data_IF_824138459105
#
_entry.id   IF_824138459105
#
_cell.length_a   1.000
_cell.length_b   1.000
_cell.length_c   1.000
_cell.angle_alpha   90.00
_cell.angle_beta   90.00
_cell.angle_gamma   90.00
#
_symmetry.space_group_name_H-M   'P 1'
#
loop_
_entity.id
_entity.type
_entity.pdbx_description
1 polymer ?
#
# COMPACT_ATOMS: atom_id res chain seq x y z
N UNK A 1 -24.41 9.69 25.03
CA UNK A 1 -23.99 9.46 23.76
C UNK A 1 -24.04 10.30 22.16
N UNK A 2 -23.13 11.57 22.05
CA UNK A 2 -23.22 12.33 20.61
C UNK A 2 -23.68 11.02 19.91
N UNK A 3 -24.38 11.32 19.18
CA UNK A 3 -24.79 10.97 17.27
C UNK A 3 -23.27 10.71 16.47
N UNK A 4 -22.33 9.84 16.65
CA UNK A 4 -21.80 9.27 15.57
C UNK A 4 -22.05 9.38 14.50
N UNK A 5 -22.55 10.93 13.89
CA UNK A 5 -22.71 11.01 12.43
C UNK A 5 -21.45 9.95 11.31
N UNK A 6 -20.32 9.40 11.48
CA UNK A 6 -18.84 9.02 10.98
C UNK A 6 -19.23 7.55 10.59
N UNK A 7 -20.43 6.87 11.05
CA UNK A 7 -20.46 5.22 10.65
C UNK A 7 -19.54 4.81 11.97
N UNK A 8 -19.67 3.44 12.29
CA UNK A 8 -18.73 2.62 12.51
C UNK A 8 -18.68 1.11 11.89
N UNK A 9 -17.50 0.21 12.27
CA UNK A 9 -17.57 -1.15 11.44
C UNK A 9 -19.14 -2.02 12.19
N UNK A 10 -18.94 -2.81 11.81
CA UNK A 10 -20.53 -3.71 11.75
C UNK A 10 -20.02 -5.01 13.24
N UNK A 11 -18.79 -4.91 13.30
CA UNK A 11 -18.11 -6.08 14.12
C UNK A 11 -16.45 -5.74 13.90
N UNK A 12 -15.70 -6.92 15.01
CA UNK A 12 -14.81 -6.81 15.12
C UNK A 12 -14.54 -7.97 13.59
N UNK A 13 -14.93 -8.75 12.82
CA UNK A 13 -14.76 -9.11 11.87
C UNK A 13 -14.33 -8.25 10.31
N UNK A 14 -15.68 -7.20 10.42
CA UNK A 14 -15.64 -6.05 9.42
C UNK A 14 -14.17 -5.24 9.33
N UNK A 15 -13.86 -4.67 10.86
CA UNK A 15 -12.76 -4.28 11.10
C UNK A 15 -11.75 -4.70 10.61
N UNK A 16 -11.66 -5.78 10.96
CA UNK A 16 -10.19 -6.75 10.77
C UNK A 16 -10.04 -7.06 9.01
N UNK A 17 -10.99 -7.67 8.57
CA UNK A 17 -11.06 -7.61 7.36
C UNK A 17 -10.91 -6.29 6.04
N UNK A 18 -11.72 -5.36 6.05
CA UNK A 18 -10.56 -4.12 6.31
C UNK A 18 -9.69 -3.08 6.18
N UNK A 19 -9.30 -3.58 7.31
CA UNK A 19 -7.86 -3.00 7.70
C UNK A 19 -6.56 -3.88 6.85
N UNK A 20 -7.18 -5.53 6.92
CA UNK A 20 -6.24 -6.44 5.78
C UNK A 20 -6.40 -5.93 4.16
N UNK A 21 -7.86 -5.30 4.30
CA UNK A 21 -8.02 -4.90 2.90
C UNK A 21 -7.40 -3.38 2.52
N UNK A 22 -6.94 -2.97 3.47
CA UNK A 22 -5.89 -1.54 3.09
C UNK A 22 -4.39 -2.16 3.30
N UNK A 23 -4.05 -2.91 3.58
CA UNK A 23 -2.75 -3.16 3.58
C UNK A 23 -2.38 -4.10 2.67
N UNK A 24 -3.44 -5.06 2.43
CA UNK A 24 -3.20 -5.93 1.17
C UNK A 24 -3.11 -5.47 0.02
N UNK A 25 -2.47 -4.73 -0.64
CA UNK A 25 -2.80 -3.86 -1.68
C UNK A 25 -1.90 -4.08 -3.00
N UNK A 26 -1.24 -3.10 -4.17
CA UNK A 26 -0.43 -3.09 -4.72
C UNK A 26 1.31 -3.03 -4.24
N UNK A 27 1.48 -2.74 -2.99
CA UNK A 27 2.20 -2.98 -2.06
C UNK A 27 2.81 -4.71 -2.28
N UNK A 28 1.32 -4.98 -2.19
CA UNK A 28 2.35 -6.71 -1.85
C UNK A 28 2.44 -7.20 -3.20
N UNK A 29 1.26 -7.16 -4.38
CA UNK A 29 1.05 -7.91 -5.37
C UNK A 29 2.26 -7.39 -6.65
N UNK A 30 2.81 -6.00 -6.27
CA UNK A 30 3.85 -5.54 -7.10
C UNK A 30 5.07 -4.50 -6.60
N UNK A 31 4.78 -4.18 -5.15
CA UNK A 31 5.81 -3.40 -4.72
C UNK A 31 6.77 -4.47 -4.20
N UNK A 32 6.83 -5.28 -3.28
CA UNK A 32 7.34 -6.30 -2.41
C UNK A 32 8.11 -6.98 -3.37
N UNK A 33 7.68 -8.06 -4.54
CA UNK A 33 7.69 -8.75 -5.46
C UNK A 33 9.50 -7.92 -6.06
N UNK A 34 8.91 -6.73 -6.71
CA UNK A 34 10.34 -5.94 -7.52
C UNK A 34 11.22 -5.68 -6.21
N UNK A 35 10.50 -5.11 -5.43
CA UNK A 35 11.70 -4.55 -4.42
C UNK A 35 12.81 -5.63 -3.89
N UNK A 36 11.93 -6.92 -3.20
CA UNK A 36 12.66 -8.35 -2.96
C UNK A 36 13.69 -8.48 -4.29
N UNK A 37 13.11 -8.44 -5.60
CA UNK A 37 14.01 -9.01 -6.41
C UNK A 37 15.01 -7.80 -6.61
N UNK A 38 15.30 -6.47 -6.36
CA UNK A 38 16.53 -5.45 -6.41
C UNK A 38 17.36 -5.83 -5.44
N UNK A 39 17.05 -6.04 -4.44
CA UNK A 39 17.70 -6.34 -3.01
C UNK A 39 17.90 -7.49 -2.73
N UNK A 40 18.68 -8.16 -3.30
CA UNK A 40 19.12 -9.14 -3.08
C UNK A 40 18.14 -10.68 -2.64
N UNK A 41 17.09 -11.26 -2.53
CA UNK A 41 15.70 -12.06 -2.25
C UNK A 41 15.53 -12.42 -1.12
N UNK A 42 15.91 -13.74 -0.77
CA UNK A 42 15.96 -14.19 0.90
C UNK A 42 16.44 -13.08 1.87
N UNK A 43 17.51 -12.48 1.57
CA UNK A 43 18.01 -11.37 2.88
C UNK A 43 17.32 -10.36 2.71
N UNK A 44 16.78 -9.95 1.52
CA UNK A 44 15.70 -8.82 1.91
C UNK A 44 14.40 -9.30 2.67
N UNK A 45 13.77 -10.23 2.48
CA UNK A 45 12.72 -10.78 3.36
C UNK A 45 13.23 -11.30 5.09
N UNK A 46 14.48 -11.00 4.98
CA UNK A 46 14.67 -11.26 6.56
C UNK A 46 14.36 -9.92 7.46
N UNK A 47 14.87 -8.92 6.69
CA UNK A 47 15.30 -7.64 7.19
C UNK A 47 13.61 -7.09 7.06
N UNK A 48 13.00 -7.16 5.95
CA UNK A 48 11.09 -6.80 5.81
C UNK A 48 10.43 -7.56 7.40
N UNK A 49 10.89 -8.82 7.01
CA UNK A 49 10.09 -9.39 8.48
C UNK A 49 10.85 -8.23 9.90
N UNK A 50 11.91 -8.27 10.30
CA UNK A 50 12.70 -7.81 11.21
C UNK A 50 11.43 -6.47 11.45
N UNK A 51 11.67 -5.76 10.56
CA UNK A 51 10.61 -4.42 10.41
C UNK A 51 9.38 -4.31 10.78
N UNK A 52 9.01 -5.31 10.20
CA UNK A 52 7.10 -5.82 10.23
C UNK A 52 6.93 -6.33 11.80
N UNK A 53 8.18 -6.95 12.26
CA UNK A 53 7.70 -7.12 13.54
C UNK A 53 7.89 -6.11 14.58
N UNK A 54 8.95 -5.27 14.59
CA UNK A 54 9.43 -4.60 15.42
C UNK A 54 8.99 -3.26 15.19
N UNK A 55 8.69 -2.96 14.18
CA UNK A 55 8.05 -1.45 13.60
C UNK A 55 6.73 -1.55 13.48
N UNK A 56 6.40 -2.26 12.56
CA UNK A 56 4.76 -2.53 11.68
C UNK A 56 4.01 -2.66 12.84
N UNK A 57 4.05 -4.08 13.65
CA UNK A 57 3.26 -4.43 14.57
C UNK A 57 3.08 -3.29 15.76
N UNK A 58 3.85 -2.91 15.96
CA UNK A 58 3.98 -1.91 17.33
C UNK A 58 3.53 -0.76 16.71
N UNK A 59 3.52 0.16 15.66
CA UNK A 59 2.84 1.95 15.12
C UNK A 59 1.72 1.00 14.78
N UNK A 60 1.30 0.25 14.13
CA UNK A 60 -0.24 -0.14 13.88
C UNK A 60 -1.38 -0.05 14.89
N UNK A 61 -0.22 -0.16 16.43
CA UNK A 61 -1.56 -0.91 17.48
C UNK A 61 -1.18 0.74 17.91
N UNK A 62 -0.35 1.56 18.01
CA UNK A 62 -0.07 2.99 18.30
C UNK A 62 -1.18 3.92 17.51
N UNK A 63 -0.86 4.11 15.95
CA UNK A 63 -1.99 4.57 15.28
C UNK A 63 -3.60 3.98 15.37
N UNK A 64 -3.58 3.12 15.79
CA UNK A 64 -5.53 2.08 16.23
C UNK A 64 -5.66 2.97 17.67
N UNK A 65 -4.35 3.00 18.22
CA UNK A 65 -4.98 3.44 20.00
C UNK A 65 -5.16 5.17 19.58
N UNK A 66 -4.08 5.91 19.01
CA UNK A 66 -4.88 7.35 18.98
C UNK A 66 -6.32 7.74 18.29
N UNK A 67 -6.27 6.59 17.03
CA UNK A 67 -7.67 6.71 16.43
C UNK A 67 -8.59 6.73 17.25
N UNK A 68 -8.93 5.82 18.08
CA UNK A 68 -9.98 5.02 19.11
C UNK A 68 -9.56 5.94 20.38
N UNK A 69 -8.80 6.58 20.69
CA UNK A 69 -9.11 7.10 21.85
C UNK A 69 -9.51 8.53 21.91
N UNK A 70 -9.33 8.96 21.15
CA UNK A 70 -9.42 10.65 20.19
C UNK A 70 -11.08 10.77 19.13
N UNK A 71 -11.47 9.77 18.30
CA UNK A 71 -12.30 9.98 17.56
C UNK A 71 -12.60 10.49 16.47
N UNK A 72 -11.11 10.88 16.22
CA UNK A 72 -11.14 11.57 15.41
C UNK A 72 -10.24 11.47 14.05
N UNK A 73 -10.33 12.26 13.07
CA UNK A 73 -9.49 11.73 11.96
C UNK A 73 -7.78 12.49 12.08
N UNK A 74 -6.73 12.19 11.75
CA UNK A 74 -4.83 12.40 11.82
C UNK A 74 -5.22 13.90 12.32
N UNK A 75 -5.12 14.70 11.43
CA UNK A 75 -4.86 16.16 12.21
C UNK A 75 -5.70 16.70 13.43
N UNK A 76 -7.16 16.43 13.69
CA UNK A 76 -7.55 16.47 14.60
C UNK A 76 -7.14 16.07 16.14
N UNK A 77 -6.86 14.28 15.82
CA UNK A 77 -6.38 13.59 16.60
C UNK A 77 -5.04 13.76 17.03
N UNK A 78 -4.23 14.31 16.27
CA UNK A 78 -2.83 14.64 16.28
C UNK A 78 -2.98 15.59 17.78
N UNK A 79 -3.97 16.86 17.05
CA UNK A 79 -4.19 17.92 17.89
C UNK A 79 -4.72 17.53 19.91
N UNK A 80 -5.21 16.68 19.52
CA UNK A 80 -5.61 16.29 20.86
C UNK A 80 -4.65 15.96 21.81
N UNK A 81 -3.21 15.60 21.39
CA UNK A 81 -1.83 14.95 21.79
C UNK A 81 -1.05 16.49 22.30
N UNK A 82 -1.57 17.47 21.28
CA UNK A 82 -0.99 19.03 21.53
C UNK A 82 -1.08 19.99 20.02
N UNK A 83 -1.64 21.10 20.36
CA UNK A 83 -2.07 21.46 18.88
C UNK A 83 -0.78 21.62 18.24
N UNK A 84 0.66 21.86 18.88
CA UNK A 84 1.53 22.07 18.09
C UNK A 84 1.98 20.99 17.37
N UNK A 85 1.06 19.95 17.27
CA UNK A 85 1.48 18.02 16.86
C UNK A 85 0.77 18.35 15.49
N UNK A 86 -0.19 19.15 15.52
CA UNK A 86 -1.11 18.89 14.50
C UNK A 86 -0.54 19.07 13.15
N UNK A 87 0.71 19.43 12.80
CA UNK A 87 1.45 19.48 11.37
C UNK A 87 1.94 17.88 11.09
N UNK A 88 2.11 17.14 12.23
CA UNK A 88 2.07 15.74 12.10
C UNK A 88 1.14 15.03 11.22
N UNK A 89 0.10 15.44 11.99
CA UNK A 89 -1.70 14.98 11.34
C UNK A 89 -1.13 15.36 9.72
N UNK A 90 -1.03 16.74 9.39
CA UNK A 90 -1.23 17.03 8.15
C UNK A 90 -0.13 16.09 7.18
N UNK A 91 1.06 15.73 7.87
CA UNK A 91 1.71 14.57 6.53
C UNK A 91 0.71 13.12 6.72
N UNK A 92 0.37 12.44 7.92
CA UNK A 92 -0.77 11.50 7.76
C UNK A 92 -1.92 11.88 6.70
N UNK A 93 -1.87 12.97 6.62
CA UNK A 93 -3.21 13.26 5.53
C UNK A 93 -3.27 13.83 4.14
N UNK A 94 -1.54 14.34 3.47
CA UNK A 94 -1.22 14.72 2.76
C UNK A 94 -0.24 13.32 1.70
N UNK A 95 0.35 12.64 2.70
CA UNK A 95 0.90 11.61 1.97
C UNK A 95 -0.46 10.85 0.99
N UNK A 96 -1.01 10.03 1.83
CA UNK A 96 -2.38 9.86 1.31
C UNK A 96 -2.93 10.56 -0.07
N UNK A 97 -3.50 11.51 0.06
CA UNK A 97 -3.54 12.18 -1.11
C UNK A 97 -2.66 12.08 -2.10
N UNK A 98 -1.27 12.18 -2.10
CA UNK A 98 -0.13 12.11 -3.06
C UNK A 98 -0.24 11.21 -3.37
N UNK A 99 0.13 9.51 -3.09
CA UNK A 99 -0.35 8.82 -2.96
C UNK A 99 -1.58 8.06 -3.72
N UNK A 100 -2.59 8.23 -3.92
CA UNK A 100 -3.80 8.32 -4.48
C UNK A 100 -3.81 8.67 -5.99
N UNK A 101 -2.72 9.46 -6.33
CA UNK A 101 -2.61 10.16 -7.36
C UNK A 101 -1.79 9.71 -8.59
N UNK A 102 -1.02 8.66 -8.05
CA UNK A 102 -0.13 7.90 -9.04
C UNK A 102 -0.57 6.29 -8.69
N UNK A 103 -1.00 6.09 -7.72
CA UNK A 103 -1.60 5.01 -7.21
C UNK A 103 -3.10 4.54 -7.95
N UNK A 104 -4.20 5.58 -8.28
CA UNK A 104 -5.14 5.18 -9.47
C UNK A 104 -4.65 4.91 -10.54
N UNK A 105 -3.70 5.72 -10.96
CA UNK A 105 -3.09 5.23 -12.24
C UNK A 105 -2.40 3.64 -12.99
N UNK A 106 -1.48 3.65 -11.65
CA UNK A 106 -1.92 1.92 -11.97
C UNK A 106 -2.98 0.71 -11.87
N UNK A 107 -3.77 1.09 -10.78
CA UNK A 107 -4.86 0.62 -11.03
C UNK A 107 -5.66 0.70 -12.12
N UNK A 108 -5.58 2.07 -12.77
CA UNK A 108 -6.50 2.07 -14.37
C UNK A 108 -5.39 1.46 -15.38
N UNK A 109 -4.37 1.14 -15.21
CA UNK A 109 -3.51 0.48 -16.19
C UNK A 109 -3.90 -1.21 -16.01
N UNK A 110 -4.00 -1.53 -14.50
CA UNK A 110 -4.94 -3.04 -14.60
C UNK A 110 -5.95 -3.42 -15.05
N UNK A 111 -6.83 -1.94 -14.98
CA UNK A 111 -8.14 -2.26 -15.60
C UNK A 111 -7.78 -2.16 -16.99
N UNK A 112 -7.21 -1.20 -17.72
CA UNK A 112 -6.68 -1.67 -19.31
C UNK A 112 -6.84 -3.29 -19.85
N UNK A 113 -5.71 -4.16 -19.09
CA UNK A 113 -4.94 -5.28 -18.93
C UNK A 113 -6.22 -6.00 -18.93
N UNK A 114 -7.34 -6.03 -17.80
CA UNK A 114 -8.40 -7.14 -17.42
C UNK A 114 -9.39 -6.70 -19.21
N UNK A 115 -9.59 -5.68 -19.65
CA UNK A 115 -9.70 -5.84 -20.65
C UNK A 115 -9.09 -6.12 -22.16
N UNK A 116 -7.86 -5.96 -22.36
CA UNK A 116 -7.13 -6.86 -22.80
C UNK A 116 -6.99 -8.64 -23.17
N UNK A 117 -7.21 -8.64 -21.85
CA UNK A 117 -7.05 -10.02 -21.65
C UNK A 117 -8.67 -10.86 -22.31
N UNK A 118 -9.75 -10.11 -22.00
CA UNK A 118 -11.34 -10.46 -21.74
C UNK A 118 -11.12 -10.71 -23.26
N UNK A 119 -10.68 -9.84 -24.02
CA UNK A 119 -10.58 -9.86 -25.45
C UNK A 119 -10.21 -10.90 -26.29
N UNK A 120 -8.85 -11.24 -25.72
CA UNK A 120 -7.89 -12.16 -25.99
C UNK A 120 -8.72 -13.56 -26.25
N UNK A 121 -9.57 -13.95 -24.35
CA UNK A 121 -10.17 -15.07 -24.58
C UNK A 121 -10.99 -15.41 -25.26
N UNK A 122 -11.77 -13.93 -25.72
CA UNK A 122 -13.14 -14.35 -26.81
C UNK A 122 -12.70 -14.27 -28.60
N UNK A 123 -11.37 -14.55 -28.45
CA UNK A 123 -10.63 -14.63 -29.98
C UNK A 123 -10.58 -12.75 -30.84
N UNK A 124 -10.77 -11.83 -30.05
CA UNK A 124 -10.43 -10.84 -30.19
C UNK A 124 -8.93 -10.33 -30.14
N UNK A 125 -8.09 -9.19 -30.44
CA UNK A 125 -6.87 -8.21 -30.13
C UNK A 125 -6.70 -7.57 -29.39
N UNK A 126 -6.94 -7.65 -27.86
CA UNK A 126 -6.79 -7.03 -27.13
C UNK A 126 -5.36 -6.01 -27.14
N UNK A 127 -4.54 -6.75 -27.48
CA UNK A 127 -2.98 -6.03 -27.09
C UNK A 127 -2.44 -5.69 -28.01
N UNK A 128 -3.14 -6.74 -29.28
CA UNK A 128 -2.84 -5.75 -30.92
C UNK A 128 -1.95 -6.45 -31.89
N UNK A 129 -1.68 -7.73 -31.04
CA UNK A 129 -0.77 -8.45 -31.26
C UNK A 129 1.08 -8.16 -30.94
N UNK A 130 1.20 -7.46 -30.27
CA UNK A 130 2.60 -6.55 -29.24
C UNK A 130 2.75 -7.41 -28.17
N UNK A 131 4.40 -7.65 -28.24
CA UNK A 131 4.89 -7.82 -26.82
C UNK A 131 4.82 -6.93 -25.57
N UNK A 132 5.03 -7.34 -24.38
CA UNK A 132 4.69 -6.65 -23.37
C UNK A 132 5.22 -5.28 -23.40
N UNK A 133 6.30 -5.06 -23.72
CA UNK A 133 6.98 -4.10 -23.87
C UNK A 133 6.52 -2.95 -24.53
N UNK A 134 6.40 -3.44 -26.07
CA UNK A 134 5.45 -2.65 -26.98
C UNK A 134 4.21 -2.15 -26.49
N UNK A 135 3.42 -2.82 -26.09
CA UNK A 135 2.22 -2.51 -25.56
C UNK A 135 1.90 -1.36 -24.85
N UNK A 136 2.80 -1.86 -23.58
CA UNK A 136 3.17 -1.20 -22.47
C UNK A 136 3.52 0.88 -22.57
N UNK A 137 4.34 0.36 -23.38
CA UNK A 137 5.03 1.72 -23.43
C UNK A 137 4.17 2.44 -24.70
N UNK A 138 3.20 2.06 -25.73
CA UNK A 138 2.25 2.49 -26.24
C UNK A 138 1.10 2.86 -25.78
N UNK A 139 0.52 1.92 -25.02
CA UNK A 139 -0.22 2.45 -23.78
C UNK A 139 -0.13 3.82 -22.69
N UNK A 140 1.01 3.80 -22.19
CA UNK A 140 1.66 5.10 -21.52
C UNK A 140 1.67 5.93 -22.27
N UNK A 141 2.28 5.95 -23.49
CA UNK A 141 2.51 7.00 -24.47
C UNK A 141 0.77 7.78 -24.68
N UNK A 142 -0.34 6.62 -24.65
CA UNK A 142 -1.95 7.24 -25.12
C UNK A 142 -2.31 8.08 -23.83
N UNK A 143 -1.53 9.10 -23.83
CA UNK A 143 -2.86 9.93 -22.11
C UNK A 143 -3.96 9.90 -22.17
N UNK A 144 -4.83 10.68 -23.41
CA UNK A 144 -6.27 10.26 -23.40
C UNK A 144 -6.59 8.94 -22.21
N UNK A 145 -6.06 7.74 -23.38
CA UNK A 145 -6.44 6.61 -22.69
C UNK A 145 -6.27 6.16 -21.16
N UNK A 146 -5.25 6.57 -20.66
CA UNK A 146 -4.34 6.82 -19.62
C UNK A 146 -5.15 7.28 -17.91
N UNK A 147 -5.44 8.29 -19.00
CA UNK A 147 -6.74 9.38 -17.96
C UNK A 147 -7.80 8.87 -17.67
N UNK A 148 -8.42 8.18 -18.55
CA UNK A 148 -9.86 7.53 -18.98
C UNK A 148 -9.89 6.53 -17.90
N UNK A 149 -9.10 5.48 -18.22
CA UNK A 149 -8.94 4.60 -16.49
C UNK A 149 -8.88 4.97 -15.97
N UNK A 150 -7.70 5.72 -15.18
CA UNK A 150 -7.51 6.55 -13.89
C UNK A 150 -8.90 7.13 -13.47
N UNK A 151 -9.81 8.05 -14.25
CA UNK A 151 -10.99 8.07 -14.04
C UNK A 151 -11.59 7.59 -13.61
N UNK A 152 -11.98 6.04 -14.61
CA UNK A 152 -13.65 5.12 -14.01
C UNK A 152 -12.58 4.89 -12.75
N UNK A 153 -11.56 4.88 -12.42
CA UNK A 153 -10.73 3.85 -11.15
C UNK A 153 -11.36 4.61 -10.22
N UNK A 154 -11.05 6.00 -10.16
CA UNK A 154 -11.39 7.32 -9.06
C UNK A 154 -12.79 7.25 -8.73
N UNK A 155 -13.90 7.02 -9.75
CA UNK A 155 -15.29 7.36 -9.98
C UNK A 155 -15.92 5.73 -9.03
N UNK A 156 -15.07 4.33 -9.61
CA UNK A 156 -15.68 3.69 -8.58
C UNK A 156 -15.03 3.38 -7.56
N UNK A 157 -13.72 4.04 -6.99
CA UNK A 157 -13.51 4.24 -5.53
C UNK A 157 -14.44 5.00 -4.70
N UNK A 158 -14.54 6.17 -5.45
CA UNK A 158 -15.30 7.31 -5.01
C UNK A 158 -16.64 6.71 -5.18
N UNK A 159 -17.63 6.26 -5.39
CA UNK A 159 -18.89 5.39 -5.40
C UNK A 159 -18.79 4.36 -3.89
N UNK A 160 -17.92 3.55 -3.92
CA UNK A 160 -17.35 2.46 -3.14
C UNK A 160 -17.29 3.44 -1.35
N UNK A 161 -15.95 4.72 -1.34
CA UNK A 161 -16.07 5.62 0.01
C UNK A 161 -17.69 5.87 0.08
N UNK A 162 -18.54 6.76 -1.20
CA UNK A 162 -19.56 7.11 -0.23
C UNK A 162 -20.67 6.25 -0.34
N UNK A 163 -20.43 5.25 -0.06
CA UNK A 163 -21.33 4.59 0.49
C UNK A 163 -21.04 3.92 2.14
N UNK A 164 -20.17 4.59 2.32
CA UNK A 164 -19.78 4.46 4.11
C UNK A 164 -18.92 3.52 4.47
N UNK A 165 -18.62 3.68 5.55
CA UNK A 165 -17.82 2.17 6.18
C UNK A 165 -18.43 0.99 6.05
N UNK A 166 -19.48 0.75 6.81
CA UNK A 166 -20.15 -0.45 6.45
C UNK A 166 -21.01 -0.99 5.12
N UNK A 167 -21.44 0.27 4.86
CA UNK A 167 -21.96 0.25 3.21
C UNK A 167 -21.41 0.06 2.16
N UNK A 168 -19.99 0.77 2.03
CA UNK A 168 -19.25 0.77 1.35
C UNK A 168 -17.71 0.24 1.26
N UNK A 169 -17.23 0.33 1.85
CA UNK A 169 -15.82 -0.08 2.76
C UNK A 169 -15.64 -1.14 3.21
N UNK A 170 -16.21 -1.62 4.29
CA UNK A 170 -16.23 -2.91 4.67
C UNK A 170 -17.29 -4.04 3.95
N UNK A 171 -17.99 -3.72 3.07
CA UNK A 171 -18.75 -4.29 2.00
C UNK A 171 -18.10 -5.21 0.99
N UNK A 172 -17.14 -4.32 0.29
CA UNK A 172 -15.98 -4.27 -0.47
C UNK A 172 -15.27 -5.49 0.09
N UNK A 173 -14.70 -4.89 0.75
CA UNK A 173 -13.49 -5.91 1.60
C UNK A 173 -13.78 -7.46 1.89
N UNK A 174 -14.83 -7.35 2.52
CA UNK A 174 -15.44 -8.64 2.91
C UNK A 174 -15.64 -9.75 2.08
N UNK A 175 -16.13 -9.33 0.43
CA UNK A 175 -16.02 -10.28 -0.55
C UNK A 175 -14.60 -10.05 -1.45
N UNK A 176 -13.50 -9.05 -1.26
CA UNK A 176 -12.36 -9.01 -1.63
C UNK A 176 -11.57 -9.52 -1.10
N UNK A 177 -11.52 -9.48 -0.24
CA UNK A 177 -9.98 -10.07 0.56
C UNK A 177 -10.05 -11.54 0.61
N UNK A 178 -10.96 -11.71 0.80
CA UNK A 178 -11.09 -13.46 0.83
C UNK A 178 -11.15 -14.51 -1.08
N UNK A 179 -11.42 -13.08 -1.80
CA UNK A 179 -11.49 -13.59 -3.10
C UNK A 179 -10.55 -13.66 -3.69
N UNK A 180 -9.23 -12.32 -2.94
CA UNK A 180 -7.96 -12.13 -3.22
C UNK A 180 -7.05 -13.18 -3.35
N UNK A 181 -7.05 -13.74 -1.96
CA UNK A 181 -5.99 -15.37 -1.06
C UNK A 181 -6.42 -16.10 -2.02
N UNK A 182 -8.09 -16.40 -2.78
CA UNK A 182 -8.30 -17.69 -3.59
C UNK A 182 -7.28 -17.51 -4.83
N UNK A 183 -7.73 -16.43 -5.70
CA UNK A 183 -7.17 -15.83 -6.37
C UNK A 183 -5.73 -16.05 -6.22
N UNK A 184 -4.68 -15.75 -5.70
CA UNK A 184 -3.46 -15.74 -5.43
C UNK A 184 -3.61 -17.62 -5.43
N UNK A 185 -3.81 -18.34 -4.69
CA UNK A 185 -3.72 -19.71 -4.88
C UNK A 185 -3.81 -20.00 -5.93
N UNK A 186 -4.82 -19.95 -7.13
CA UNK A 186 -5.25 -19.87 -8.08
C UNK A 186 -4.07 -20.37 -9.07
N UNK A 187 -3.45 -19.00 -8.82
CA UNK A 187 -2.30 -18.44 -9.72
C UNK A 187 -1.20 -19.58 -9.50
N UNK A 188 -1.01 -19.53 -8.23
CA UNK A 188 0.74 -20.00 -7.67
C UNK A 188 0.46 -21.54 -8.00
N UNK A 189 -0.89 -22.74 -7.77
CA UNK A 189 -0.99 -23.61 -8.03
C UNK A 189 -0.66 -24.36 -9.43
N UNK A 190 -1.07 -22.80 -10.30
CA UNK A 190 -1.08 -23.07 -11.80
C UNK A 190 0.55 -22.91 -11.98
N UNK A 191 1.11 -21.91 -11.65
CA UNK A 191 2.63 -21.73 -11.80
C UNK A 191 3.52 -22.39 -11.67
N UNK A 192 3.23 -23.52 -10.32
CA UNK A 192 4.03 -24.38 -10.02
C UNK A 192 3.92 -25.54 -11.39
N UNK A 193 2.92 -25.44 -11.98
CA UNK A 193 3.24 -26.50 -13.16
C UNK A 193 4.10 -26.14 -14.39
N UNK A 194 4.64 -24.94 -14.63
CA UNK A 194 5.64 -24.78 -15.24
C UNK A 194 6.98 -24.82 -14.88
N UNK A 195 7.87 -25.34 -15.91
CA UNK A 195 9.16 -25.44 -16.21
C UNK A 195 9.96 -24.61 -15.57
N UNK A 196 10.72 -25.34 -14.16
CA UNK A 196 11.49 -24.16 -13.95
C UNK A 196 11.00 -23.36 -12.87
N UNK A 197 10.09 -23.24 -12.71
CA UNK A 197 8.97 -22.76 -11.45
C UNK A 197 9.93 -22.70 -9.95
N UNK A 198 10.46 -24.24 -9.70
CA UNK A 198 11.05 -24.38 -8.97
C UNK A 198 12.55 -23.17 -8.29
N UNK A 199 13.27 -22.72 -9.42
CA UNK A 199 13.78 -21.36 -9.22
C UNK A 199 13.54 -20.17 -8.67
N UNK A 200 12.47 -19.96 -8.69
CA UNK A 200 11.77 -18.89 -7.86
C UNK A 200 11.48 -18.91 -6.82
N UNK A 201 11.52 -20.43 -6.04
CA UNK A 201 11.64 -20.88 -4.44
C UNK A 201 12.75 -20.76 -4.22
N UNK A 202 13.85 -21.33 -4.81
CA UNK A 202 14.87 -21.12 -4.11
C UNK A 202 15.24 -19.60 -4.22
N UNK A 203 15.17 -18.55 -5.23
CA UNK A 203 15.04 -17.29 -5.13
C UNK A 203 14.30 -16.84 -3.92
N UNK A 204 13.47 -16.81 -3.50
CA UNK A 204 12.70 -16.62 -2.11
C UNK A 204 13.53 -16.92 -0.58
N UNK A 205 13.34 -18.32 -1.16
CA UNK A 205 14.13 -18.90 0.56
C UNK A 205 15.37 -19.40 0.93
N UNK A 206 16.16 -19.07 -0.07
CA UNK A 206 17.82 -19.58 0.20
C UNK A 206 18.39 -18.83 -0.58
N UNK A 207 20.02 -18.45 0.14
CA UNK A 207 20.84 -17.55 -0.41
C UNK A 207 21.61 -17.98 -1.75
N UNK A 208 21.66 -18.98 -1.92
CA UNK A 208 21.68 -18.83 -3.65
C UNK A 208 20.60 -18.04 -4.69
N UNK A 209 19.58 -17.42 -4.01
CA UNK A 209 19.38 -16.53 -4.61
C UNK A 209 19.49 -15.36 -5.11
N UNK A 210 20.57 -15.14 -4.63
CA UNK A 210 21.31 -13.67 -4.55
C UNK A 210 22.31 -14.21 -6.07
N UNK A 211 23.22 -15.00 -5.73
CA UNK A 211 23.84 -15.52 -7.45
C UNK A 211 23.03 -15.37 -8.11
N UNK A 212 21.67 -16.17 -8.00
CA UNK A 212 20.43 -16.40 -9.12
C UNK A 212 20.59 -15.03 -9.77
N UNK A 213 20.19 -13.82 -9.30
CA UNK A 213 19.89 -12.42 -9.42
C UNK A 213 20.70 -11.72 -9.91
N UNK A 214 22.15 -11.82 -9.50
CA UNK A 214 23.51 -11.24 -10.64
C UNK A 214 22.90 -9.51 -10.14
N UNK A 215 23.12 -9.68 -8.75
CA UNK A 215 22.39 -8.06 -8.23
C UNK A 215 23.46 -8.08 -6.72
N UNK A 216 24.41 -7.00 -7.20
CA UNK A 216 25.62 -6.96 -5.57
C UNK A 216 24.07 -6.87 -4.20
N UNK A 217 24.62 -7.56 -3.22
CA UNK A 217 23.59 -7.35 -1.89
C UNK A 217 24.18 -5.92 -1.18
N UNK A 218 23.54 -4.91 -1.27
CA UNK A 218 23.88 -3.49 -0.41
C UNK A 218 22.68 -3.21 1.04
N UNK A 219 23.41 -4.10 2.03
CA UNK A 219 22.73 -4.06 3.23
C UNK A 219 21.72 -3.05 3.61
N UNK A 220 22.71 -2.07 3.60
CA UNK A 220 21.95 -0.33 4.02
C UNK A 220 20.92 0.03 3.27
N UNK A 221 20.88 -0.33 1.94
CA UNK A 221 19.17 -0.01 0.58
C UNK A 221 18.79 -0.90 0.95
N UNK A 222 19.01 -1.73 1.51
CA UNK A 222 18.00 -3.39 1.82
C UNK A 222 17.00 -2.82 2.95
N UNK A 223 17.75 -2.64 4.19
CA UNK A 223 16.98 -2.03 5.17
C UNK A 223 16.35 -0.95 4.85
N UNK A 224 16.73 0.30 3.93
CA UNK A 224 16.23 1.69 4.05
C UNK A 224 14.77 0.96 2.86
N UNK A 225 15.13 0.42 1.72
CA UNK A 225 13.72 -0.26 1.19
C UNK A 225 12.81 -1.00 1.99
N UNK A 226 13.19 -2.38 2.68
CA UNK A 226 12.59 -2.87 3.42
C UNK A 226 11.86 -1.89 4.66
N UNK A 227 12.26 -1.17 4.82
CA UNK A 227 11.45 -0.15 6.00
C UNK A 227 10.55 0.66 5.33
N UNK A 228 10.63 1.04 4.05
CA UNK A 228 9.75 1.69 3.65
C UNK A 228 8.41 0.81 2.91
N UNK A 229 8.53 -0.36 2.35
CA UNK A 229 8.29 -1.04 1.98
C UNK A 229 7.13 -1.79 3.10
N UNK A 230 7.37 -1.70 4.56
CA UNK A 230 6.69 -2.27 5.51
C UNK A 230 5.87 -0.83 5.90
N UNK A 231 6.35 -0.05 5.94
CA UNK A 231 5.42 1.07 5.99
C UNK A 231 4.40 1.17 5.29
N UNK A 232 4.36 1.28 3.97
CA UNK A 232 3.61 1.30 2.63
C UNK A 232 2.70 0.02 2.64
N UNK A 233 3.43 -1.00 2.39
CA UNK A 233 2.38 -2.31 2.69
C UNK A 233 1.43 -2.08 4.29
N UNK A 234 1.74 -2.02 5.18
CA UNK A 234 1.50 -2.40 6.09
C UNK A 234 0.32 -0.89 6.86
N UNK A 235 0.41 -0.03 5.47
CA UNK A 235 -0.37 1.27 5.91
C UNK A 235 -0.27 2.31 6.90
N UNK A 236 0.91 2.12 7.05
CA UNK A 236 1.43 3.25 8.18
C UNK A 236 1.76 4.35 8.12
N UNK A 237 2.05 5.51 8.80
CA UNK A 237 2.72 6.74 8.47
C UNK A 237 1.27 7.14 7.99
N UNK A 238 0.69 6.72 7.41
CA UNK A 238 -0.57 7.78 6.48
C UNK A 238 -1.52 8.32 6.75
N UNK A 239 -1.76 7.85 8.24
CA UNK A 239 -2.92 8.57 9.22
C UNK A 239 -4.14 7.39 8.53
N UNK A 240 -4.03 6.23 7.83
CA UNK A 240 -5.15 5.40 7.92
C UNK A 240 -5.86 4.04 9.08
N UNK A 241 -4.81 3.90 9.73
CA UNK A 241 -4.72 2.77 11.13
C UNK A 241 -5.51 4.29 11.92
N UNK A 242 -4.89 5.83 12.12
CA UNK A 242 -5.69 6.48 12.98
C UNK A 242 -7.01 6.33 12.50
N UNK A 243 -7.42 6.72 10.96
CA UNK A 243 -9.12 6.93 10.84
C UNK A 243 -9.78 5.92 11.08
N UNK A 244 -9.19 4.40 10.73
CA UNK A 244 -10.11 3.45 10.92
C UNK A 244 -9.96 2.97 12.45
N UNK A 245 -9.00 3.10 13.18
CA UNK A 245 -9.20 3.16 14.59
C UNK A 245 -9.90 3.87 15.41
N UNK A 246 -10.44 5.34 14.82
CA UNK A 246 -11.27 6.22 14.98
C UNK A 246 -13.01 5.92 15.02
N UNK A 247 -13.17 4.13 14.29
CA UNK A 247 -14.15 3.93 14.04
C UNK A 247 -14.43 2.57 14.69
N UNK A 248 -13.04 2.63 15.41
CA UNK A 248 -13.48 0.87 16.37
C UNK A 248 -14.27 0.91 17.50
N UNK A 249 -14.93 -0.13 18.04
CA UNK A 249 -15.41 -0.14 19.32
C UNK A 249 -14.97 -0.59 20.29
N UNK A 250 -14.96 -0.26 21.74
CA UNK A 250 -13.67 -0.14 22.70
C UNK A 250 -13.99 -1.28 23.07
N UNK A 251 -14.81 -2.54 22.79
CA UNK A 251 -14.92 -3.93 22.85
C UNK A 251 -13.61 -4.98 22.31
N UNK A 252 -13.48 -4.28 21.12
CA UNK A 252 -12.21 -4.20 19.73
C UNK A 252 -10.76 -4.69 20.21
N UNK A 253 -10.23 -6.06 20.35
CA UNK A 253 -8.98 -5.52 20.38
C UNK A 253 -7.89 -5.19 19.79
N UNK A 254 -7.32 -4.17 20.15
CA UNK A 254 -6.48 -3.36 19.52
C UNK A 254 -4.97 -4.17 19.04
N UNK A 255 -4.68 -4.37 20.59
CA UNK A 255 -3.32 -5.20 20.48
C UNK A 255 -3.21 -6.89 19.52
N UNK A 256 -4.55 -7.14 19.65
CA UNK A 256 -4.93 -8.71 19.08
C UNK A 256 -4.75 -8.16 17.12
N UNK A 257 -5.46 -7.08 16.92
CA UNK A 257 -5.44 -6.51 15.66
C UNK A 257 -3.75 -6.43 15.10
N UNK A 258 -3.28 -5.78 15.97
CA UNK A 258 -1.92 -5.24 15.38
C UNK A 258 -1.08 -6.16 15.45
N UNK A 259 -1.15 -7.34 15.81
CA UNK A 259 -0.53 -8.66 15.12
C UNK A 259 -0.89 -9.39 13.87
N UNK A 260 -2.49 -9.22 13.76
CA UNK A 260 -2.97 -10.17 13.00
C UNK A 260 -2.84 -9.28 10.99
N UNK A 261 -3.08 -8.20 11.62
CA UNK A 261 -2.86 -7.19 10.18
C UNK A 261 -1.51 -7.23 9.44
N UNK A 262 -0.63 -6.64 9.79
CA UNK A 262 0.41 -7.20 9.49
C UNK A 262 1.07 -8.86 8.93
N UNK A 263 1.00 -9.49 9.90
CA UNK A 263 0.38 -11.25 9.62
C UNK A 263 0.27 -11.33 8.43
N UNK A 264 -1.34 -10.57 8.51
CA UNK A 264 -2.32 -11.10 6.82
C UNK A 264 -0.83 -10.56 5.88
N UNK A 265 -0.87 -9.09 6.07
CA UNK A 265 -0.22 -8.26 5.00
C UNK A 265 1.36 -9.20 4.16
N UNK A 266 1.76 -9.70 5.62
CA UNK A 266 3.30 -10.41 4.97
C UNK A 266 3.11 -11.67 4.45
N UNK A 267 2.00 -11.95 4.68
CA UNK A 267 1.54 -13.65 4.24
C UNK A 267 0.76 -12.99 2.27
N UNK A 268 0.25 -12.15 2.69
CA UNK A 268 0.03 -11.69 1.25
C UNK A 268 1.04 -11.32 0.26
N UNK A 269 1.77 -10.77 1.29
CA UNK A 269 3.20 -10.30 0.36
C UNK A 269 3.59 -11.58 -0.25
N UNK A 270 4.49 -12.91 0.89
CA UNK A 270 4.94 -13.86 0.82
C UNK A 270 4.14 -14.72 -0.77
N UNK A 271 2.67 -14.69 -0.80
CA UNK A 271 2.17 -15.31 -1.56
C UNK A 271 2.36 -14.71 -2.66
N UNK A 272 2.02 -13.42 -2.94
CA UNK A 272 2.33 -13.34 -4.19
C UNK A 272 3.90 -12.93 -4.65
N UNK A 273 4.81 -13.20 -4.10
CA UNK A 273 6.22 -13.68 -4.33
C UNK A 273 6.20 -14.76 -5.20
N UNK A 274 5.50 -15.42 -4.84
CA UNK A 274 5.02 -17.08 -4.38
C UNK A 274 4.29 -17.48 -6.09
N UNK A 275 3.32 -16.18 -6.57
CA UNK A 275 2.40 -16.26 -7.52
C UNK A 275 3.23 -15.59 -8.36
N UNK A 276 4.66 -14.87 -8.46
CA UNK A 276 5.40 -14.15 -9.28
C UNK A 276 6.78 -14.56 -9.73
N UNK A 277 7.66 -15.07 -9.11
CA UNK A 277 8.88 -15.25 -9.27
C UNK A 277 8.93 -16.80 -9.80
N UNK A 278 7.92 -17.99 -9.39
CA UNK A 278 7.80 -18.84 -10.35
C UNK A 278 7.89 -18.54 -11.92
N UNK A 279 6.60 -17.60 -11.71
CA UNK A 279 6.40 -17.35 -13.57
C UNK A 279 7.25 -16.53 -14.26
N UNK A 280 8.17 -15.66 -13.38
CA UNK A 280 9.45 -14.93 -14.25
C UNK A 280 10.33 -15.82 -14.43
N UNK A 281 10.85 -17.00 -13.84
CA UNK A 281 12.00 -17.51 -13.95
C UNK A 281 11.54 -18.70 -14.57
N UNK A 282 10.22 -19.35 -14.91
CA UNK A 282 9.83 -20.29 -16.17
C UNK A 282 10.34 -19.78 -17.63
N UNK A 283 10.03 -18.08 -17.48
CA UNK A 283 10.51 -17.39 -18.67
C UNK A 283 11.89 -17.41 -19.14
N UNK A 284 12.46 -17.61 -18.02
CA UNK A 284 14.53 -17.00 -17.73
C UNK A 284 14.08 -15.36 -17.64
N UNK A 285 13.07 -14.31 -17.14
CA UNK A 285 13.05 -13.18 -16.50
C UNK A 285 13.59 -13.07 -15.46
N UNK A 286 14.38 -12.00 -15.83
CA UNK A 286 14.49 -10.95 -14.22
C UNK A 286 13.74 -10.38 -13.18
N UNK A 287 13.59 -10.25 -11.61
CA UNK A 287 12.69 -9.99 -11.26
C UNK A 287 12.26 -8.68 -10.50
N UNK A 288 13.80 -7.72 -11.33
CA UNK A 288 13.71 -6.81 -10.90
C UNK A 288 12.99 -5.23 -11.30
N UNK A 289 12.30 -5.76 -12.45
CA UNK A 289 11.54 -4.85 -13.71
C UNK A 289 10.61 -3.99 -13.14
N UNK A 290 10.98 -3.14 -12.01
CA UNK A 290 9.95 -2.06 -11.42
C UNK A 290 8.50 -2.30 -11.91
N UNK A 291 7.89 -1.40 -12.14
CA UNK A 291 6.25 -1.32 -12.57
C UNK A 291 6.19 -2.01 -14.08
N UNK A 292 6.99 -2.31 -14.85
CA UNK A 292 7.28 -3.30 -16.01
C UNK A 292 7.19 -5.05 -15.32
N UNK A 293 7.67 -5.01 -14.29
CA UNK A 293 7.43 -6.99 -14.01
C UNK A 293 6.03 -7.08 -13.88
N UNK A 294 5.33 -6.06 -13.47
CA UNK A 294 3.55 -6.28 -13.52
C UNK A 294 2.92 -6.63 -14.80
N UNK A 295 3.63 -5.31 -15.34
CA UNK A 295 2.68 -4.62 -16.88
C UNK A 295 3.31 -5.56 -18.02
N UNK A 296 5.10 -6.06 -18.05
CA UNK A 296 5.66 -6.19 -19.60
C UNK A 296 5.90 -7.74 -19.19
N UNK A 297 6.98 -8.26 -17.97
CA UNK A 297 7.26 -9.19 -17.77
C UNK A 297 5.90 -10.25 -17.22
N UNK A 298 4.98 -9.82 -16.71
CA UNK A 298 3.88 -11.09 -16.13
C UNK A 298 2.63 -10.77 -17.82
N UNK A 299 2.79 -9.87 -18.31
CA UNK A 299 1.89 -10.10 -19.60
C UNK A 299 2.64 -10.80 -20.62
N UNK A 300 3.85 -10.99 -20.91
CA UNK A 300 4.44 -11.71 -21.77
C UNK A 300 4.57 -13.12 -21.57
N UNK A 301 4.43 -13.20 -19.96
CA UNK A 301 4.44 -14.78 -19.17
C UNK A 301 3.15 -15.20 -19.66
N UNK A 302 1.86 -15.03 -19.29
CA UNK A 302 0.67 -14.93 -19.90
C UNK A 302 0.39 -15.51 -21.13
N UNK A 303 0.95 -14.17 -22.16
CA UNK A 303 0.39 -14.41 -23.36
C UNK A 303 1.34 -15.51 -24.30
N UNK A 304 2.79 -16.08 -23.42
CA UNK A 304 3.28 -16.91 -23.96
C UNK A 304 2.90 -18.57 -23.71
N UNK A 305 1.64 -18.41 -23.05
CA UNK A 305 0.98 -19.43 -22.33
C UNK A 305 0.08 -20.10 -23.11
N UNK A 306 -0.43 -18.76 -24.36
CA UNK A 306 -1.61 -19.69 -25.44
C UNK A 306 -3.03 -19.34 -24.64
N UNK A 307 -3.75 -19.66 -24.95
CA UNK A 307 -5.49 -19.49 -24.06
C UNK A 307 -5.53 -19.91 -22.53
N UNK A 308 -4.92 -20.82 -22.43
CA UNK A 308 -4.53 -20.89 -20.90
C UNK A 308 -4.33 -19.48 -20.10
N UNK A 309 -3.28 -19.07 -20.62
CA UNK A 309 -2.63 -18.17 -20.49
C UNK A 309 -3.39 -16.44 -20.31
N UNK A 310 -4.12 -16.81 -21.02
CA UNK A 310 -5.26 -15.17 -21.35
C UNK A 310 -6.17 -15.68 -20.16
N UNK A 311 -6.77 -16.16 -19.90
CA UNK A 311 -7.45 -16.39 -18.76
C UNK A 311 -6.70 -16.77 -17.32
N UNK A 312 -5.59 -16.69 -16.95
CA UNK A 312 -4.99 -16.47 -16.02
C UNK A 312 -4.30 -15.19 -15.84
N UNK A 313 -3.89 -14.36 -17.16
CA UNK A 313 -3.75 -13.21 -17.13
C UNK A 313 -4.80 -12.27 -16.85
N UNK A 314 -6.36 -12.88 -17.13
CA UNK A 314 -7.53 -12.28 -16.84
C UNK A 314 -8.04 -12.26 -15.30
N UNK A 315 -7.52 -13.29 -14.73
CA UNK A 315 -7.61 -13.62 -13.25
C UNK A 315 -6.76 -12.48 -12.21
N UNK A 316 -5.02 -12.69 -12.86
CA UNK A 316 -4.70 -11.91 -12.28
C UNK A 316 -4.23 -10.76 -12.23
N UNK A 317 -4.85 -9.93 -13.33
CA UNK A 317 -4.81 -8.60 -13.39
C UNK A 317 -6.59 -8.24 -12.49
N UNK A 318 -7.43 -8.92 -12.38
CA UNK A 318 -8.75 -8.51 -11.44
C UNK A 318 -7.91 -8.94 -10.16
N UNK A 319 -7.42 -9.61 -9.96
CA UNK A 319 -6.60 -9.90 -8.33
C UNK A 319 -6.05 -8.19 -8.16
N UNK A 320 -5.55 -7.62 -9.18
CA UNK A 320 -4.67 -6.79 -8.91
C UNK A 320 -5.63 -5.84 -8.52
N UNK A 321 -6.71 -5.59 -9.54
CA UNK A 321 -7.52 -4.59 -9.06
C UNK A 321 -8.57 -4.35 -8.03
N UNK A 322 -8.67 -5.88 -7.23
CA UNK A 322 -9.00 -6.15 -6.51
C UNK A 322 -8.30 -5.29 -4.78
N UNK A 323 -6.47 -5.68 -5.19
CA UNK A 323 -5.78 -5.54 -4.23
C UNK A 323 -5.59 -3.96 -4.34
N UNK A 324 -5.53 -3.18 -5.53
CA UNK A 324 -5.54 -1.65 -5.73
C UNK A 324 -6.73 -0.82 -5.24
N UNK A 325 -7.99 -1.72 -5.62
CA UNK A 325 -9.14 -0.80 -5.03
C UNK A 325 -9.11 -0.82 -3.59
N UNK A 326 -8.99 -1.67 -3.02
CA UNK A 326 -9.56 -2.29 -1.18
C UNK A 326 -8.20 -0.94 -0.29
N UNK A 327 -6.69 -0.65 -1.24
CA UNK A 327 -6.40 0.20 -0.52
C UNK A 327 -6.19 1.56 -0.97
N UNK A 328 -6.88 1.57 -2.18
CA UNK A 328 -7.31 3.25 -2.66
C UNK A 328 -8.48 3.83 -2.44
N UNK A 329 -9.65 3.21 -1.46
CA UNK A 329 -10.61 3.30 -1.13
C UNK A 329 -10.16 3.57 0.49
N UNK A 330 -9.33 3.01 1.02
CA UNK A 330 -8.88 3.40 2.08
C UNK A 330 -7.80 4.66 2.51
N UNK A 331 -7.17 5.23 1.70
CA UNK A 331 -6.44 6.06 1.40
C UNK A 331 -7.58 7.54 0.87
N UNK A 332 -8.22 7.34 0.26
CA UNK A 332 -9.34 8.33 -0.05
C UNK A 332 -10.42 8.86 1.42
N UNK A 333 -10.47 7.34 2.20
CA UNK A 333 -11.23 7.54 3.33
C UNK A 333 -10.35 8.43 4.29
N UNK A 334 -9.07 8.29 4.42
CA UNK A 334 -8.37 9.57 4.97
C UNK A 334 -8.83 11.01 4.81
N UNK A 335 -8.33 11.13 3.66
CA UNK A 335 -8.80 12.56 3.17
C UNK A 335 -10.22 12.90 3.18
N UNK A 336 -11.25 12.09 2.79
CA UNK A 336 -12.41 12.64 2.97
C UNK A 336 -13.48 12.57 4.54
N UNK A 337 -12.91 11.96 5.64
CA UNK A 337 -13.23 11.93 6.73
C UNK A 337 -12.29 13.42 7.21
N UNK A 338 -10.99 13.56 6.99
CA UNK A 338 -10.19 14.37 7.33
C UNK A 338 -11.10 15.68 6.77
N UNK A 339 -11.68 15.78 5.41
CA UNK A 339 -12.10 17.23 5.35
C UNK A 339 -13.65 17.32 6.16
N UNK A 340 -14.45 16.30 6.65
CA UNK A 340 -15.62 16.25 6.72
C UNK A 340 -15.41 16.65 8.59
N UNK A 341 -14.34 16.52 9.47
CA UNK A 341 -14.17 16.60 10.70
C UNK A 341 -13.75 17.90 10.56
N UNK A 342 -12.71 18.34 10.11
CA UNK A 342 -12.21 19.67 9.80
C UNK A 342 -13.29 21.01 9.16
N UNK A 343 -13.92 20.61 8.62
CA UNK A 343 -15.69 21.48 8.33
C UNK A 343 -16.53 21.62 9.70
N UNK A 344 -16.74 20.07 9.90
CA UNK A 344 -18.12 20.25 11.50
C UNK A 344 -16.85 20.71 12.77
N UNK A 345 -15.89 20.80 12.81
CA UNK A 345 -14.94 22.03 13.72
C UNK A 345 -14.97 23.35 13.77
N UNK A 346 -15.14 23.53 12.18
CA UNK A 346 -15.26 25.33 12.03
C UNK A 346 -17.07 25.17 11.55
N UNK A 347 -17.47 24.43 12.49
CA UNK A 347 -19.49 24.34 12.07
C UNK A 347 -20.05 24.07 11.17
N UNK A 348 -19.57 23.74 10.27
CA UNK A 348 -20.07 23.87 9.17
C UNK A 348 -20.50 22.19 8.60
N UNK A 349 -21.82 21.97 8.28
CA UNK A 349 -22.09 20.54 7.79
C UNK A 349 -21.61 20.41 6.15
N UNK A 350 -21.20 19.03 6.10
CA UNK A 350 -20.46 18.73 4.44
C UNK A 350 -21.04 17.24 4.89
N UNK A 351 -22.32 17.02 3.84
CA UNK A 351 -22.29 15.62 3.59
C UNK A 351 -21.03 14.46 2.91
N UNK A 352 -21.38 13.80 3.61
CA UNK A 352 -20.46 12.90 3.15
C UNK A 352 -19.71 12.81 1.69
N UNK A 353 -20.70 12.36 0.59
CA UNK A 353 -21.05 12.50 -0.78
C UNK A 353 -20.27 13.85 -1.59
N UNK A 354 -20.13 15.00 -1.14
CA UNK A 354 -19.41 16.30 -1.43
C UNK A 354 -18.19 16.02 -0.99
N UNK A 355 -17.96 15.55 0.50
CA UNK A 355 -16.64 15.51 1.03
C UNK A 355 -16.00 14.24 0.14
N UNK A 356 -16.38 13.37 -0.51
CA UNK A 356 -15.48 12.45 -1.58
C UNK A 356 -15.89 12.99 -2.61
N UNK A 357 -16.55 14.06 -3.03
CA UNK A 357 -16.56 14.43 -4.64
C UNK A 357 -15.39 14.82 -4.28
N UNK A 358 -15.32 15.70 -3.65
CA UNK A 358 -14.49 17.06 -3.72
C UNK A 358 -12.61 15.99 -3.35
N UNK A 359 -12.65 15.05 -2.79
CA UNK A 359 -10.93 14.65 -2.45
C UNK A 359 -10.77 13.55 -3.96
N UNK A 360 -11.90 12.81 -4.25
CA UNK A 360 -12.06 12.63 -5.83
C UNK A 360 -11.34 13.65 -7.13
N UNK A 361 -11.77 14.60 -6.78
CA UNK A 361 -11.93 15.91 -7.80
C UNK A 361 -10.18 16.04 -7.96
N UNK A 362 -9.80 16.41 -6.22
CA UNK A 362 -8.14 16.67 -5.96
C UNK A 362 -7.59 15.36 -6.53
N UNK A 363 -7.93 14.62 -6.34
CA UNK A 363 -6.96 13.28 -6.13
C UNK A 363 -6.72 12.92 -7.64
N UNK A 364 -7.78 13.43 -8.67
CA UNK A 364 -7.88 13.13 -10.15
C UNK A 364 -6.98 14.20 -10.69
N UNK A 365 -6.91 15.92 -9.90
CA UNK A 365 -5.54 16.68 -10.92
C UNK A 365 -4.61 16.32 -10.66
N UNK A 366 -4.11 15.85 -9.40
CA UNK A 366 -2.85 15.43 -8.90
C UNK A 366 -2.07 14.24 -9.59
N UNK A 367 -3.16 13.08 -9.80
CA UNK A 367 -3.28 12.21 -10.98
C UNK A 367 -2.83 12.92 -12.78
N UNK A 368 -3.26 13.92 -13.30
CA UNK A 368 -2.70 14.50 -14.37
C UNK A 368 -1.03 14.85 -14.88
N UNK A 369 -1.03 15.28 -13.89
CA UNK A 369 1.03 15.49 -14.37
C UNK A 369 1.19 14.28 -14.09
N UNK A 370 1.14 13.07 -13.77
CA UNK A 370 1.67 11.80 -13.70
C UNK A 370 1.46 11.10 -14.97
N UNK A 371 0.29 11.06 -15.51
CA UNK A 371 0.25 10.71 -16.54
C UNK A 371 0.61 11.53 -17.54
N UNK A 372 0.79 12.59 -17.58
CA UNK A 372 1.48 13.26 -18.81
C UNK A 372 3.12 12.63 -18.81
N UNK A 373 3.49 12.21 -17.23
CA UNK A 373 4.92 12.23 -17.57
C UNK A 373 5.18 11.01 -18.47
N UNK A 374 4.19 10.28 -18.80
CA UNK A 374 4.44 8.82 -19.35
C UNK A 374 5.67 8.23 -19.05
N UNK A 375 5.54 7.67 -17.74
CA UNK A 375 6.38 7.23 -16.70
C UNK A 375 8.07 7.40 -17.42
N UNK A 376 8.19 8.67 -17.33
CA UNK A 376 9.39 8.78 -17.25
C UNK A 376 9.33 9.61 -19.11
N UNK A 377 8.89 9.31 -19.90
CA UNK A 377 8.84 9.38 -21.79
C UNK A 377 8.66 11.25 -21.86
N UNK A 378 8.33 12.17 -20.97
CA UNK A 378 8.07 13.63 -21.29
C UNK A 378 9.05 14.37 -20.89
N UNK A 379 8.37 15.46 -21.22
CA UNK A 379 9.81 16.38 -20.36
C UNK A 379 9.38 16.98 -18.89
N UNK A 380 8.92 16.52 -18.13
CA UNK A 380 8.46 16.47 -17.05
C UNK A 380 9.56 15.73 -16.41
N UNK A 381 10.10 14.73 -16.88
CA UNK A 381 11.01 13.51 -16.27
C UNK A 381 12.53 14.53 -16.49
N UNK A 382 12.67 15.52 -16.98
CA UNK A 382 13.72 16.25 -17.60
C UNK A 382 13.51 17.50 -16.57
N UNK A 383 13.15 17.75 -15.18
CA UNK A 383 13.04 18.50 -14.67
C UNK A 383 14.02 18.39 -13.64
N UNK A 384 14.70 19.04 -12.96
CA UNK A 384 16.21 18.95 -12.02
C UNK A 384 15.94 17.43 -11.05
N UNK A 385 14.93 18.03 -10.32
CA UNK A 385 14.76 16.89 -9.43
C UNK A 385 14.14 15.71 -9.61
N UNK A 386 13.06 15.85 -10.65
CA UNK A 386 12.37 14.24 -11.49
C UNK A 386 13.23 13.61 -12.33
N UNK A 387 14.12 13.91 -12.45
CA UNK A 387 15.59 13.06 -13.37
C UNK A 387 16.48 12.41 -12.84
N UNK A 388 16.47 12.90 -11.33
CA UNK A 388 17.82 12.34 -10.33
C UNK A 388 17.03 11.15 -9.88
N UNK A 389 15.20 10.75 -9.72
CA UNK A 389 14.53 10.06 -9.08
C UNK A 389 14.30 9.10 -10.29
N UNK A 390 13.71 9.59 -11.16
CA UNK A 390 13.21 8.58 -12.73
C UNK A 390 12.40 9.10 -13.12
N UNK A 391 11.03 9.25 -12.78
CA UNK A 391 10.03 9.52 -12.91
C UNK A 391 8.95 10.85 -12.44
N UNK A 392 8.19 10.99 -12.34
CA UNK A 392 6.86 11.55 -11.86
C UNK A 392 6.40 10.93 -10.39
N UNK A 393 5.98 9.23 -10.67
CA UNK A 393 5.37 8.59 -10.40
C UNK A 393 6.60 8.62 -9.30
N UNK A 394 7.36 7.81 -9.84
CA UNK A 394 8.94 7.66 -8.09
C UNK A 394 8.80 8.81 -7.49
N UNK A 395 9.25 10.01 -7.96
CA UNK A 395 9.04 11.60 -7.35
C UNK A 395 7.96 11.44 -6.08
N UNK A 396 6.81 11.02 -6.14
CA UNK A 396 5.77 11.29 -5.62
C UNK A 396 5.64 10.06 -4.78
N UNK A 397 6.21 8.80 -5.02
CA UNK A 397 7.00 7.52 -3.91
C UNK A 397 7.86 7.75 -3.22
N UNK A 398 9.08 8.59 -3.78
CA UNK A 398 9.89 8.81 -2.63
C UNK A 398 9.79 10.30 -1.78
N UNK A 399 8.86 11.00 -1.93
CA UNK A 399 8.23 12.27 -0.67
C UNK A 399 7.41 11.45 -0.04
N UNK A 400 6.50 10.72 -0.16
CA UNK A 400 5.32 9.71 0.35
C UNK A 400 6.30 8.37 1.39
N UNK A 401 6.80 7.99 0.52
CA UNK A 401 7.50 6.22 1.47
C UNK A 401 8.80 6.62 1.82
N UNK A 402 9.39 7.21 1.28
CA UNK A 402 10.47 7.45 1.78
C UNK A 402 11.29 8.87 2.90
N UNK A 403 10.47 10.01 2.82
CA UNK A 403 10.35 10.86 4.07
C UNK A 403 9.36 10.93 4.80
N UNK A 404 7.64 11.03 4.09
CA UNK A 404 6.78 11.89 5.21
C UNK A 404 6.13 10.58 6.11
N UNK A 405 6.56 9.43 5.49
CA UNK A 405 5.80 8.48 6.41
C UNK A 405 7.04 7.91 7.59
N UNK A 406 8.09 8.00 7.37
CA UNK A 406 9.14 7.55 8.34
C UNK A 406 9.33 8.64 9.14
N UNK A 407 8.93 9.83 8.87
CA UNK A 407 8.83 11.08 9.68
C UNK A 407 8.02 11.07 10.55
N UNK A 408 6.81 11.07 9.99
CA UNK A 408 5.06 10.79 11.07
C UNK A 408 5.68 9.96 11.92
N UNK A 409 5.75 8.68 11.37
CA UNK A 409 6.18 7.31 12.35
C UNK A 409 7.04 7.59 13.65
N UNK A 410 8.22 8.25 13.56
CA UNK A 410 9.48 8.75 14.33
C UNK A 410 8.50 10.16 15.18
N UNK A 411 8.26 10.60 14.72
CA UNK A 411 7.10 11.90 15.61
C UNK A 411 6.32 11.57 17.07
N UNK A 412 5.55 10.86 16.10
CA UNK A 412 4.52 9.94 16.69
C UNK A 412 4.67 8.73 17.89
N UNK A 413 5.89 8.18 17.16
CA UNK A 413 6.68 7.27 18.47
C UNK A 413 7.33 7.98 19.95
N UNK A 414 8.04 9.46 19.40
CA UNK A 414 8.45 10.50 20.51
C UNK A 414 7.12 11.08 21.43
N UNK A 415 6.03 11.58 20.27
CA UNK A 415 4.99 12.02 21.27
C UNK A 415 4.24 10.82 22.33
N UNK A 416 4.34 9.86 21.64
CA UNK A 416 3.32 9.08 22.49
C UNK A 416 4.57 8.05 23.91
N UNK A 417 5.64 7.72 23.53
CA UNK A 417 6.36 7.13 24.03
C UNK A 417 6.86 8.21 25.01
N UNK A 418 7.78 9.61 24.72
CA UNK A 418 8.40 10.09 25.79
C UNK A 418 7.27 11.13 26.23
N UNK A 419 6.68 11.92 25.80
CA UNK A 419 5.75 13.08 26.12
C UNK A 419 4.55 12.65 26.77
N UNK A 420 3.98 11.71 26.20
CA UNK A 420 2.71 10.97 26.88
C UNK A 420 2.95 10.04 27.49
N UNK A 421 3.97 9.28 27.83
CA UNK A 421 4.22 8.32 28.35
C UNK A 421 3.26 6.77 27.61
N UNK A 422 3.91 5.38 27.82
CA UNK A 422 3.50 4.42 27.05
C UNK A 422 1.96 4.56 27.83
N UNK A 423 1.89 4.84 29.30
CA UNK A 423 0.23 4.84 30.14
C UNK A 423 -0.74 5.04 28.60
N UNK A 424 -0.42 6.45 28.70
CA UNK A 424 -1.57 6.94 27.26
C UNK A 424 -2.03 5.89 26.52
N UNK A 425 -1.56 5.15 25.68
CA UNK A 425 -2.09 4.18 24.47
C UNK A 425 -2.32 2.65 25.29
N UNK A 426 -1.87 2.44 26.46
CA UNK A 426 -1.58 0.67 27.26
C UNK A 426 -3.22 0.85 27.77
N UNK A 427 -3.41 2.15 28.12
CA UNK A 427 -5.56 1.97 28.80
C UNK A 427 -6.25 2.35 28.20
N UNK A 428 -5.61 2.61 26.52
CA UNK A 428 -6.46 2.99 25.78
C UNK A 428 -6.66 1.04 24.96
N UNK A 429 -5.76 0.36 24.89
CA UNK A 429 -5.50 -1.00 24.51
C UNK A 429 -5.89 -1.99 25.25
N UNK A 430 -6.12 -1.21 26.86
CA UNK A 430 -6.71 -2.49 28.18
C UNK A 430 -7.66 -1.95 28.23
N UNK A 431 -8.49 -1.51 27.59
CA UNK A 431 -10.07 -1.20 27.91
C UNK A 431 -10.81 -2.52 27.25
N UNK A 432 -11.89 -2.94 28.19
CA UNK A 432 -12.67 -3.72 28.09
C UNK A 432 -12.23 -4.94 28.56
N UNK A 433 -10.98 -4.81 28.95
CA UNK A 433 -10.34 -5.91 29.91
C UNK A 433 -9.78 -6.95 29.07
N UNK A 434 -9.00 -6.28 27.83
CA UNK A 434 -8.11 -6.47 27.04
C UNK A 434 -7.04 -6.74 27.11
N UNK A 435 -5.82 -8.00 26.72
CA UNK A 435 -4.52 -7.14 26.84
C UNK A 435 -3.79 -7.28 25.58
N UNK A 436 -2.78 -6.15 26.41
CA UNK A 436 -1.43 -6.46 25.26
C UNK A 436 -0.53 -7.21 25.34
N UNK A 437 -0.90 -7.83 24.55
CA UNK A 437 0.52 -9.05 23.84
C UNK A 437 1.87 -8.57 23.73
N UNK A 438 2.74 -9.06 24.92
CA UNK A 438 3.96 -8.45 24.38
C UNK A 438 4.24 -6.99 24.61
N UNK A 439 3.43 -6.38 26.39
CA UNK A 439 3.08 -5.15 26.72
C UNK A 439 4.52 -4.56 26.85
N UNK A 440 5.73 -5.37 27.50
CA UNK A 440 6.85 -4.64 27.06
C UNK A 440 7.72 -4.32 26.10
N UNK A 441 7.43 -5.34 25.11
CA UNK A 441 7.99 -5.13 23.59
C UNK A 441 7.32 -3.94 23.41
N UNK A 442 6.35 -3.67 23.34
CA UNK A 442 5.89 -2.58 22.91
C UNK A 442 6.18 -1.16 23.47
N UNK A 443 6.56 -1.40 24.84
CA UNK A 443 7.28 -0.43 25.55
C UNK A 443 8.67 0.23 24.43
N UNK A 444 9.53 -0.93 24.91
CA UNK A 444 10.48 -1.01 24.19
C UNK A 444 11.23 -0.29 22.93
N UNK A 445 10.01 -1.18 22.00
CA UNK A 445 9.58 -0.39 20.01
C UNK A 445 9.14 0.66 20.21
N UNK A 446 8.26 1.63 20.77
CA UNK A 446 7.74 2.31 20.72
C UNK A 446 8.56 3.22 20.90
N UNK A 447 9.30 3.78 22.26
CA UNK A 447 10.64 4.32 22.72
C UNK A 447 11.59 4.64 22.30
N UNK A 448 11.93 3.04 21.70
CA UNK A 448 14.12 2.95 21.47
C UNK A 448 13.76 2.63 19.84
N UNK A 449 13.06 1.43 19.62
CA UNK A 449 13.48 0.73 18.22
C UNK A 449 13.20 1.21 17.27
N UNK A 450 11.68 1.66 17.04
CA UNK A 450 10.97 1.98 15.65
C UNK A 450 11.24 3.36 15.77
N UNK A 451 12.11 4.79 16.52
CA UNK A 451 12.43 5.40 16.43
C UNK A 451 13.92 6.04 15.98
N UNK A 452 14.65 5.17 16.37
CA UNK A 452 16.10 4.38 15.77
C UNK A 452 16.09 3.98 14.56
N UNK A 453 15.37 3.09 14.33
CA UNK A 453 15.30 2.31 12.65
C UNK A 453 14.74 3.03 11.83
N UNK A 454 13.58 3.94 11.98
CA UNK A 454 13.40 4.51 11.13
C UNK A 454 13.89 6.26 11.15
N UNK A 455 15.01 6.67 12.05
CA UNK A 455 16.05 7.65 11.86
C UNK A 455 17.21 7.04 11.34
N UNK A 456 17.26 6.18 11.17
CA UNK A 456 18.27 5.61 10.53
C UNK A 456 18.52 5.24 9.22
N UNK A 457 17.13 4.70 8.74
CA UNK A 457 16.25 5.20 7.64
C UNK A 457 16.24 6.59 6.61
N UNK A 458 15.70 7.58 7.33
CA UNK A 458 15.95 8.80 6.84
C UNK A 458 17.29 9.55 6.83
N UNK A 459 18.05 8.85 7.55
CA UNK A 459 19.57 9.44 7.62
C UNK A 459 20.34 8.82 6.12
N UNK A 460 20.43 7.37 6.16
CA UNK A 460 20.60 6.82 4.94
C UNK A 460 19.94 6.95 3.66
N UNK A 461 18.51 7.62 4.03
CA UNK A 461 18.06 8.43 2.15
C UNK A 461 19.08 9.34 1.75
N UNK A 462 19.23 10.71 3.27
CA UNK A 462 19.80 12.12 3.15
C UNK A 462 21.16 11.99 2.53
N UNK A 463 22.20 10.63 2.85
CA UNK A 463 23.36 10.27 2.43
C UNK A 463 23.47 10.17 1.22
N UNK A 464 22.60 8.63 0.33
CA UNK A 464 22.14 8.37 -0.71
C UNK A 464 22.02 9.48 -1.95
N UNK A 465 21.38 10.76 -0.95
CA UNK A 465 21.13 11.79 -1.98
C UNK A 465 22.01 12.85 -2.13
N UNK A 466 23.11 12.90 -1.14
CA UNK A 466 23.91 13.60 -0.74
C UNK A 466 25.58 13.06 -2.36
N UNK A 467 25.54 11.78 -2.19
CA UNK A 467 26.35 10.85 -3.03
C UNK A 467 27.68 10.64 -1.99
N UNK A 468 27.12 10.66 -0.68
CA UNK A 468 27.88 10.14 0.59
C UNK A 468 27.73 8.46 0.91
#
# INVERSE_FOLDING_TARGET
MENNNRGSFSGSLGFILTAIGSAVGLGNLWGFPYKMGANGGFPFLIIYLVFVVFCGVVFMGIEMSIGRKTGKSPVLAMGELGKQYKFIGWFSVLCPIIISGFYSILIGYSVRYVWGFLLEIFGGNGFGGMGGGDFFGAYTADVPQVILFTLITLALCGLIVAGGIAGGIEKFNKVGIPGLFVLLIVIIVYNFTLPGATQGLTYMFTSKGMEMAGTEFDFINACRVAAGQMLFSCSLGMGIMITYGSYMKPEESISRSAWIIPAADTTAAILAGLAIFPAVFAQGGTPNGGVGLLFITMHDTFTSMGSIGNVIGFLFYVLVIFAGVSSLISLMEVASSHYIDSNEAKGKKVSRKNAVLVMTAIIFVLSIPVCLDMLGGSAISQLPLVSKIGCLLDTYDFFTEGIMMPLATILTCLIVGWVKGPEWYEEEMEKCGNKIIGKGFFRLSVKFITPALMTFVLFSLALSYLGI
#
